data_IF_443686723312
#
_entry.id   IF_443686723312
#
_cell.length_a   1.000
_cell.length_b   1.000
_cell.length_c   1.000
_cell.angle_alpha   90.00
_cell.angle_beta   90.00
_cell.angle_gamma   90.00
#
_symmetry.space_group_name_H-M   'P 1'
#
loop_
_entity.id
_entity.type
_entity.pdbx_description
1 polymer ?
#
# COMPACT_ATOMS: atom_id res chain seq x y z
N UNK A 1 -25.22 48.57 15.06
CA UNK A 1 -24.57 47.42 15.06
C UNK A 1 -24.84 46.83 14.14
N UNK A 2 -23.98 46.86 13.10
CA UNK A 2 -23.99 45.40 11.77
C UNK A 2 -22.99 44.52 11.69
N UNK A 3 -23.38 43.86 11.80
CA UNK A 3 -22.57 42.17 12.06
C UNK A 3 -22.07 42.34 11.07
N UNK A 4 -20.75 42.14 9.99
CA UNK A 4 -20.27 41.18 9.67
C UNK A 4 -19.89 40.03 9.54
N UNK A 5 -20.50 39.43 7.77
CA UNK A 5 -20.23 38.11 7.44
C UNK A 5 -18.93 37.78 7.18
N UNK A 6 -18.02 36.35 7.35
CA UNK A 6 -17.31 35.61 6.54
C UNK A 6 -17.78 33.91 6.36
N UNK A 7 -18.52 34.17 5.41
CA UNK A 7 -18.01 32.85 4.89
C UNK A 7 -16.71 32.21 4.36
N UNK A 8 -16.42 31.26 4.82
CA UNK A 8 -15.11 30.27 4.24
C UNK A 8 -15.56 29.30 3.01
N UNK A 9 -15.23 29.67 2.31
CA UNK A 9 -15.24 28.78 0.91
C UNK A 9 -14.52 27.92 1.33
N UNK A 10 -14.78 26.12 1.87
CA UNK A 10 -13.68 25.15 1.74
C UNK A 10 -14.53 23.87 1.13
N UNK A 11 -14.75 23.85 -0.29
CA UNK A 11 -14.99 22.63 -0.69
C UNK A 11 -13.65 21.70 -1.19
N UNK A 12 -13.15 21.18 -0.02
CA UNK A 12 -12.50 20.14 -0.65
C UNK A 12 -12.70 18.98 -1.63
N UNK A 13 -12.32 19.08 -2.48
CA UNK A 13 -12.67 18.15 -3.74
C UNK A 13 -12.63 17.13 -3.03
N UNK A 14 -13.89 16.58 -4.00
CA UNK A 14 -14.23 15.38 -4.02
C UNK A 14 -13.37 14.09 -4.70
N UNK A 15 -12.42 13.34 -3.78
CA UNK A 15 -11.95 12.05 -3.92
C UNK A 15 -13.01 11.18 -3.87
N UNK A 16 -13.58 10.67 -5.51
CA UNK A 16 -14.71 10.08 -5.25
C UNK A 16 -15.25 8.78 -4.82
N UNK A 17 -15.21 8.28 -4.27
CA UNK A 17 -15.27 7.02 -3.52
C UNK A 17 -15.88 6.11 -4.57
N UNK A 18 -15.31 5.63 -5.21
CA UNK A 18 -16.01 4.49 -6.43
C UNK A 18 -16.50 3.34 -5.20
N UNK A 19 -17.88 3.08 -5.68
CA UNK A 19 -18.78 2.32 -4.87
C UNK A 19 -17.96 0.79 -4.65
N UNK A 20 -17.92 -0.03 -3.85
CA UNK A 20 -17.26 -1.09 -3.45
C UNK A 20 -18.01 -2.44 -4.52
N UNK A 21 -16.89 -2.78 -5.76
CA UNK A 21 -17.34 -4.48 -6.56
C UNK A 21 -16.18 -5.27 -6.22
N UNK A 22 -16.35 -5.87 -5.01
CA UNK A 22 -16.01 -6.82 -4.69
C UNK A 22 -14.29 -6.79 -5.34
N UNK A 23 -13.68 -5.59 -5.02
CA UNK A 23 -12.46 -4.96 -5.13
C UNK A 23 -11.19 -6.03 -4.27
N UNK A 24 -10.54 -6.89 -4.67
CA UNK A 24 -9.31 -7.04 -4.01
C UNK A 24 -8.20 -5.93 -3.33
N UNK A 25 -7.30 -5.79 -2.16
CA UNK A 25 -6.51 -4.72 -2.15
C UNK A 25 -6.00 -4.02 -2.97
N UNK A 26 -6.34 -2.41 -3.04
CA UNK A 26 -5.41 -1.82 -4.16
C UNK A 26 -3.84 -1.77 -3.71
N UNK A 27 -3.07 -2.38 -4.35
CA UNK A 27 -1.36 -2.91 -4.18
C UNK A 27 -0.83 -1.44 -4.42
N UNK A 28 -1.17 -0.87 -5.44
CA UNK A 28 -0.61 0.86 -5.78
C UNK A 28 -1.31 1.58 -4.47
N UNK A 29 -2.43 1.88 -4.16
CA UNK A 29 -2.50 2.72 -2.91
C UNK A 29 -1.54 2.26 -1.66
N UNK A 30 -1.57 1.03 -1.33
CA UNK A 30 -0.62 0.33 -0.13
C UNK A 30 0.52 0.94 -0.54
N UNK A 31 1.14 0.44 -1.63
CA UNK A 31 2.22 1.15 -1.77
C UNK A 31 2.92 2.76 -2.11
N UNK A 32 2.03 3.53 -2.13
CA UNK A 32 2.80 4.62 -1.96
C UNK A 32 2.11 5.06 -0.31
N UNK A 33 1.59 4.07 0.16
CA UNK A 33 1.55 4.77 1.55
C UNK A 33 2.59 4.06 2.48
N UNK A 34 3.16 3.31 2.23
CA UNK A 34 3.72 1.94 2.39
C UNK A 34 5.21 2.64 2.75
N UNK A 35 5.15 2.89 1.16
CA UNK A 35 6.80 2.96 0.87
C UNK A 35 7.08 4.37 -0.24
N UNK A 36 5.97 5.32 -0.23
CA UNK A 36 5.66 6.67 -1.29
C UNK A 36 5.59 5.94 -2.67
N UNK A 37 5.13 4.68 -2.46
CA UNK A 37 5.26 4.38 -4.23
C UNK A 37 6.53 3.64 -5.01
N UNK A 38 7.50 3.71 -3.85
CA UNK A 38 8.85 3.47 -4.36
C UNK A 38 9.09 2.11 -4.21
N UNK A 39 8.50 1.01 -5.64
CA UNK A 39 9.09 -0.30 -5.36
C UNK A 39 10.39 -0.85 -5.39
N UNK A 40 11.46 -0.14 -5.60
CA UNK A 40 12.60 -0.24 -5.06
C UNK A 40 13.55 0.36 -3.98
N UNK A 41 12.47 0.63 -3.08
CA UNK A 41 12.56 0.89 -1.49
C UNK A 41 13.87 -0.11 -0.73
N UNK A 42 14.46 0.71 -0.25
CA UNK A 42 15.92 -0.34 0.23
C UNK A 42 16.39 0.99 1.70
N UNK A 43 15.71 0.81 2.48
CA UNK A 43 15.96 2.61 3.39
C UNK A 43 17.41 2.38 4.52
N UNK A 44 17.45 0.86 4.61
CA UNK A 44 17.63 0.77 5.65
C UNK A 44 17.44 0.37 7.00
N UNK A 45 15.85 0.32 7.17
CA UNK A 45 14.62 0.07 7.57
C UNK A 45 14.53 -1.48 8.18
N UNK A 46 15.15 -2.23 7.27
CA UNK A 46 14.83 -4.20 7.68
C UNK A 46 13.49 -4.73 6.85
N UNK A 47 12.55 -3.87 5.74
CA UNK A 47 11.75 -3.98 5.26
C UNK A 47 11.98 -3.39 3.40
N UNK A 48 11.49 -4.00 2.47
CA UNK A 48 12.05 -4.00 1.09
C UNK A 48 10.84 -3.80 -0.06
N UNK A 49 10.64 -2.93 -0.83
CA UNK A 49 9.81 -2.56 -2.18
C UNK A 49 8.82 -2.39 -1.86
N UNK A 50 8.49 -2.03 -2.71
CA UNK A 50 6.79 -1.23 -2.52
C UNK A 50 5.71 -1.46 -1.29
N UNK A 51 5.69 -2.55 -1.09
CA UNK A 51 4.75 -2.91 -0.75
C UNK A 51 5.54 -3.17 1.27
N UNK A 52 6.77 -2.79 1.89
CA UNK A 52 7.60 -3.01 3.13
C UNK A 52 7.90 -4.20 3.10
N UNK A 53 7.64 -5.44 2.75
CA UNK A 53 8.22 -6.78 3.03
C UNK A 53 9.62 -6.95 3.87
N UNK A 54 9.21 -7.35 5.06
CA UNK A 54 10.77 -8.40 5.62
C UNK A 54 11.20 -9.14 4.93
N UNK A 55 12.50 -9.69 5.35
CA UNK A 55 12.92 -10.71 4.39
C UNK A 55 12.04 -12.14 4.82
N UNK A 56 11.83 -12.45 6.60
CA UNK A 56 11.34 -13.54 6.67
C UNK A 56 9.68 -13.53 5.76
N UNK A 57 9.04 -12.72 5.55
CA UNK A 57 7.73 -12.73 5.28
C UNK A 57 7.50 -13.05 3.37
N UNK A 58 8.88 -12.28 2.63
CA UNK A 58 9.16 -12.06 1.48
C UNK A 58 9.14 -13.93 0.87
N UNK A 59 10.45 -14.87 2.16
CA UNK A 59 10.50 -15.87 1.65
C UNK A 59 9.49 -16.61 1.93
N UNK A 60 8.39 -16.37 3.16
CA UNK A 60 7.26 -17.22 3.54
C UNK A 60 6.37 -17.53 1.95
N UNK A 61 6.22 -16.02 1.67
CA UNK A 61 5.18 -16.26 0.76
C UNK A 61 5.78 -16.98 -0.72
N UNK A 62 7.16 -17.35 -0.75
CA UNK A 62 7.39 -18.04 -2.31
C UNK A 62 8.18 -16.93 -3.18
N UNK A 63 8.66 -15.63 -2.36
CA UNK A 63 9.32 -14.47 -3.44
C UNK A 63 10.07 -14.88 -3.78
N UNK A 64 11.37 -16.01 -3.18
CA UNK A 64 12.49 -16.32 -3.37
C UNK A 64 12.92 -17.05 -4.96
N UNK A 65 10.97 -17.24 -5.57
CA UNK A 65 11.75 -17.79 -7.11
C UNK A 65 11.13 -16.16 -7.66
N UNK A 66 11.09 -15.01 -7.35
CA UNK A 66 11.62 -14.05 -8.75
C UNK A 66 13.09 -13.20 -8.35
N UNK A 67 12.98 -13.23 -6.89
CA UNK A 67 14.49 -12.30 -6.56
C UNK A 67 14.52 -12.59 -4.95
N UNK A 68 15.91 -12.64 -4.54
CA UNK A 68 16.62 -12.76 -3.20
C UNK A 68 15.82 -11.95 -1.93
N UNK A 69 15.24 -10.83 -3.17
CA UNK A 69 14.52 -9.83 -1.74
C UNK A 69 13.41 -9.01 -2.34
N UNK A 70 12.86 -8.79 -2.10
CA UNK A 70 11.42 -7.77 -2.95
C UNK A 70 12.21 -6.32 -3.28
N UNK A 71 12.70 -5.89 -3.20
CA UNK A 71 13.63 -4.45 -3.74
C UNK A 71 14.28 -4.63 -4.95
N UNK A 72 14.91 -6.23 -5.39
CA UNK A 72 14.91 -6.54 -6.50
C UNK A 72 14.25 -7.10 -7.37
N UNK A 73 12.87 -7.44 -7.37
CA UNK A 73 12.00 -7.94 -8.03
C UNK A 73 11.46 -6.64 -8.85
N UNK A 74 10.09 -7.13 -9.97
CA UNK A 74 9.21 -6.02 -10.15
C UNK A 74 8.02 -5.69 -9.26
N UNK A 75 7.40 -4.98 -9.65
CA UNK A 75 6.11 -4.72 -9.11
C UNK A 75 5.54 -4.85 -9.13
N UNK A 76 5.31 -6.15 -10.54
CA UNK A 76 3.72 -7.28 -10.58
C UNK A 76 4.10 -8.14 -9.97
N UNK A 77 5.44 -8.72 -10.02
CA UNK A 77 6.31 -9.96 -8.97
C UNK A 77 6.28 -9.47 -7.17
N UNK A 78 6.02 -8.00 -6.73
CA UNK A 78 5.97 -8.26 -5.26
C UNK A 78 4.33 -8.58 -5.03
N UNK A 79 3.75 -7.54 -5.87
CA UNK A 79 1.99 -8.13 -5.87
C UNK A 79 1.71 -9.47 -6.09
N UNK A 80 2.36 -10.38 -6.57
CA UNK A 80 1.46 -11.66 -7.01
C UNK A 80 2.42 -12.49 -5.51
N UNK A 81 3.71 -12.24 -4.73
CA UNK A 81 4.17 -12.89 -3.39
C UNK A 81 3.02 -11.73 -2.40
N UNK A 82 2.57 -10.66 -2.74
CA UNK A 82 1.28 -9.90 -1.73
C UNK A 82 -0.03 -10.55 -1.55
N UNK A 83 -0.36 -10.73 -3.14
CA UNK A 83 -1.35 -12.03 -2.61
C UNK A 83 -1.62 -13.32 -2.20
N UNK A 84 -0.36 -13.49 -2.27
CA UNK A 84 -0.42 -14.62 -1.54
C UNK A 84 -0.24 -15.03 -0.23
N UNK A 85 0.86 -13.60 0.21
CA UNK A 85 1.21 -13.63 1.55
C UNK A 85 -0.22 -13.15 2.51
N UNK A 86 -1.41 -12.37 1.54
CA UNK A 86 -2.52 -12.08 2.13
C UNK A 86 -3.48 -13.35 2.02
N UNK A 87 -3.30 -14.35 0.97
CA UNK A 87 -4.32 -15.70 1.42
C UNK A 87 -3.92 -16.00 2.17
N UNK A 88 -2.56 -15.99 3.11
CA UNK A 88 -2.29 -17.05 3.67
C UNK A 88 -2.29 -16.65 5.65
N UNK A 89 -2.31 -15.19 5.64
CA UNK A 89 -2.65 -14.25 6.79
C UNK A 89 -3.64 -13.10 6.84
N UNK A 90 -4.17 -13.26 5.59
CA UNK A 90 -5.20 -11.54 5.48
C UNK A 90 -4.05 -10.38 5.27
N UNK A 91 -4.59 -9.36 5.84
CA UNK A 91 -4.27 -7.97 4.88
C UNK A 91 -3.51 -7.46 6.11
N UNK A 92 -3.63 -7.95 7.47
CA UNK A 92 -3.12 -7.33 8.79
C UNK A 92 -1.36 -7.27 8.77
N UNK A 93 -0.70 -7.47 7.60
CA UNK A 93 0.81 -7.32 7.44
C UNK A 93 1.14 -6.25 6.66
N UNK A 94 0.10 -5.56 6.43
CA UNK A 94 -0.27 -4.04 5.84
C UNK A 94 -1.49 -3.37 6.26
N UNK A 95 -0.67 -2.26 7.31
CA UNK A 95 -0.94 -0.76 8.01
C UNK A 95 -1.94 0.01 7.40
N UNK A 96 -1.20 0.07 6.33
CA UNK A 96 -2.02 0.90 5.10
C UNK A 96 -3.01 0.30 4.03
N UNK A 97 -3.40 -0.56 4.28
CA UNK A 97 -4.31 -1.31 3.61
C UNK A 97 -6.14 -1.12 4.20
N UNK A 98 -5.79 -0.64 5.62
CA UNK A 98 -7.31 -0.27 6.34
C UNK A 98 -7.28 1.92 6.27
N UNK A 99 -5.84 2.31 5.52
CA UNK A 99 -5.86 3.85 5.61
C UNK A 99 -6.77 4.67 4.99
N UNK A 100 -7.81 3.86 4.14
CA UNK A 100 -8.61 4.57 3.29
C UNK A 100 -10.10 3.89 3.96
N UNK A 101 -10.36 3.36 4.71
CA UNK A 101 -11.24 2.66 5.06
C UNK A 101 -12.05 3.78 6.58
#
# INVERSE_FOLDING_TARGET
>A
MVLAAATALGTATEAAASPAGRSGPDWDAIARCESGGNWKANTGNGHYGGLQFSQSSWVAAGGLKYAPRADLATRKEQIAVAERLAALQGMSAWTCAYAGR
#
